data_IF_057905852384
#
_entry.id   IF_057905852384
#
_cell.length_a   1.000
_cell.length_b   1.000
_cell.length_c   1.000
_cell.angle_alpha   90.00
_cell.angle_beta   90.00
_cell.angle_gamma   90.00
#
_symmetry.space_group_name_H-M   'P 1'
#
loop_
_entity.id
_entity.type
_entity.pdbx_description
1 polymer ?
#
# COMPACT_ATOMS: atom_id res chain seq x y z
N UNK A 1 -10.96 -20.79 -6.26
CA UNK A 1 -12.04 -19.96 -5.24
C UNK A 1 -12.55 -18.65 -5.65
N UNK A 2 -13.44 -18.34 -6.57
CA UNK A 2 -14.34 -17.43 -7.17
C UNK A 2 -14.40 -16.15 -5.72
N UNK A 3 -14.21 -15.01 -6.31
CA UNK A 3 -14.50 -14.28 -5.54
C UNK A 3 -15.92 -14.06 -4.65
N UNK A 4 -16.76 -14.17 -5.48
CA UNK A 4 -18.06 -14.40 -4.22
C UNK A 4 -17.85 -15.42 -3.22
N UNK A 5 -17.58 -16.68 -3.70
CA UNK A 5 -17.03 -17.35 -2.57
C UNK A 5 -16.18 -17.11 -1.25
N UNK A 6 -15.57 -15.96 -1.20
CA UNK A 6 -14.64 -15.69 -0.65
C UNK A 6 -15.22 -14.70 0.10
N UNK A 7 -16.16 -13.74 -0.46
CA UNK A 7 -17.30 -12.91 0.33
C UNK A 7 -17.98 -13.56 0.95
N UNK A 8 -19.03 -14.56 0.60
CA UNK A 8 -19.63 -15.11 0.91
C UNK A 8 -18.99 -15.67 2.59
N UNK A 9 -17.93 -16.64 2.26
CA UNK A 9 -17.87 -17.18 3.30
C UNK A 9 -16.93 -16.29 4.06
N UNK A 10 -16.32 -15.03 3.96
CA UNK A 10 -16.20 -14.22 4.99
C UNK A 10 -17.52 -13.67 5.93
N UNK A 11 -18.76 -13.52 5.44
CA UNK A 11 -19.60 -12.84 5.79
C UNK A 11 -20.20 -13.90 7.13
N UNK A 12 -20.15 -15.27 6.56
CA UNK A 12 -20.32 -16.55 7.35
C UNK A 12 -19.81 -16.51 8.45
N UNK A 13 -18.46 -16.32 8.01
CA UNK A 13 -17.32 -16.66 9.63
C UNK A 13 -17.62 -15.42 10.18
N UNK A 14 -17.97 -14.16 10.25
CA UNK A 14 -17.79 -13.25 10.44
C UNK A 14 -19.40 -13.01 11.44
N UNK A 15 -20.30 -13.77 11.13
CA UNK A 15 -22.00 -14.19 11.60
C UNK A 15 -21.53 -15.86 12.73
N UNK A 16 -20.87 -16.10 12.34
CA UNK A 16 -19.83 -16.90 13.55
C UNK A 16 -19.14 -16.43 14.66
N UNK A 17 -18.00 -15.51 14.11
CA UNK A 17 -17.32 -14.84 15.43
C UNK A 17 -18.21 -14.01 16.46
N UNK A 18 -18.92 -12.92 15.65
CA UNK A 18 -20.26 -12.46 16.13
C UNK A 18 -20.54 -13.37 17.46
N UNK A 19 -21.16 -14.45 17.17
CA UNK A 19 -22.29 -15.57 18.06
C UNK A 19 -21.65 -15.92 19.22
N UNK A 20 -20.14 -16.41 18.59
CA UNK A 20 -19.15 -16.51 19.43
C UNK A 20 -19.18 -15.64 20.60
N UNK A 21 -18.43 -14.36 20.44
CA UNK A 21 -17.72 -13.77 21.53
C UNK A 21 -19.44 -13.27 22.00
N UNK A 22 -20.38 -13.19 21.74
CA UNK A 22 -21.72 -13.08 22.41
C UNK A 22 -22.29 -14.13 23.27
N UNK A 23 -21.96 -15.18 23.16
CA UNK A 23 -21.70 -16.59 23.55
C UNK A 23 -21.16 -16.40 24.73
N UNK A 24 -19.75 -16.48 24.72
CA UNK A 24 -18.88 -16.07 25.82
C UNK A 24 -19.41 -15.38 26.63
N UNK A 25 -20.01 -13.76 26.41
CA UNK A 25 -20.00 -13.03 27.20
C UNK A 25 -21.37 -13.51 28.13
N UNK A 26 -22.18 -13.78 27.51
CA UNK A 26 -23.17 -14.55 28.30
C UNK A 26 -23.16 -15.58 29.00
N UNK A 27 -21.81 -16.43 28.97
CA UNK A 27 -21.88 -17.35 29.63
C UNK A 27 -20.78 -17.16 31.03
N UNK A 28 -19.72 -15.94 31.04
CA UNK A 28 -19.25 -15.23 31.78
C UNK A 28 -20.17 -13.98 32.78
N UNK A 29 -21.04 -13.92 32.09
CA UNK A 29 -22.33 -13.17 33.15
C UNK A 29 -23.20 -14.02 33.83
N UNK A 30 -23.39 -15.27 33.34
CA UNK A 30 -24.07 -16.50 33.84
C UNK A 30 -23.23 -16.97 35.07
N UNK A 31 -21.75 -16.90 34.68
CA UNK A 31 -20.97 -17.76 35.77
C UNK A 31 -20.68 -16.87 36.92
N UNK A 32 -20.40 -15.56 36.97
CA UNK A 32 -20.46 -14.30 37.61
C UNK A 32 -21.65 -14.17 38.75
N UNK A 33 -22.94 -13.99 37.98
CA UNK A 33 -24.39 -14.49 38.93
C UNK A 33 -24.19 -15.76 39.65
N UNK A 34 -23.63 -16.66 39.30
CA UNK A 34 -23.51 -18.17 40.60
C UNK A 34 -22.88 -17.58 41.66
N UNK A 35 -21.86 -16.80 40.99
CA UNK A 35 -20.94 -16.58 41.91
C UNK A 35 -21.00 -16.23 43.18
N UNK A 36 -21.89 -14.77 42.98
CA UNK A 36 -22.63 -13.83 43.85
C UNK A 36 -23.50 -14.28 44.39
N UNK A 37 -24.23 -15.68 44.16
CA UNK A 37 -25.36 -15.96 44.67
C UNK A 37 -25.06 -17.16 45.73
N UNK A 38 -23.63 -17.53 45.27
CA UNK A 38 -23.14 -18.32 46.52
C UNK A 38 -21.96 -17.55 47.51
N UNK A 39 -21.21 -16.61 47.19
CA UNK A 39 -20.43 -16.02 48.41
C UNK A 39 -21.12 -14.59 48.62
N UNK A 40 -21.71 -13.98 48.21
CA UNK A 40 -21.92 -12.87 48.75
C UNK A 40 -21.34 -11.14 48.17
N UNK A 41 -21.72 -10.62 47.25
CA UNK A 41 -21.40 -9.67 46.37
C UNK A 41 -20.50 -8.49 47.53
N UNK A 42 -20.72 -8.21 48.26
CA UNK A 42 -19.67 -7.61 49.25
C UNK A 42 -18.66 -7.53 49.92
N UNK A 43 -18.44 -8.82 50.53
CA UNK A 43 -17.36 -9.73 51.49
C UNK A 43 -16.21 -10.16 50.64
N UNK A 44 -16.32 -10.83 49.10
CA UNK A 44 -15.41 -11.72 49.32
C UNK A 44 -14.83 -11.47 47.55
N UNK A 45 -15.63 -10.29 47.09
CA UNK A 45 -15.78 -10.12 45.31
C UNK A 45 -16.04 -11.48 44.53
N UNK A 46 -15.55 -11.22 43.26
CA UNK A 46 -16.13 -12.35 42.36
C UNK A 46 -14.41 -12.48 41.72
N UNK A 47 -14.07 -13.96 41.52
CA UNK A 47 -13.22 -14.23 40.90
C UNK A 47 -13.39 -13.97 39.00
N UNK A 48 -14.61 -13.94 39.08
CA UNK A 48 -14.32 -13.56 37.29
C UNK A 48 -14.99 -12.11 36.71
N UNK A 49 -14.30 -11.12 36.03
CA UNK A 49 -14.55 -10.36 35.94
C UNK A 49 -16.10 -10.04 35.43
N UNK A 50 -16.63 -8.69 35.35
CA UNK A 50 -17.74 -8.70 34.26
C UNK A 50 -17.13 -8.57 32.81
N UNK A 51 -17.63 -9.13 31.76
CA UNK A 51 -17.69 -9.36 30.95
C UNK A 51 -18.43 -8.00 29.94
N UNK A 52 -17.62 -6.77 29.81
CA UNK A 52 -18.55 -5.39 29.65
C UNK A 52 -18.76 -5.68 28.07
N UNK A 53 -20.12 -4.73 28.18
CA UNK A 53 -20.28 -4.71 26.91
C UNK A 53 -19.65 -3.53 25.29
N UNK A 54 -18.68 -2.81 26.52
CA UNK A 54 -17.51 -2.09 25.94
C UNK A 54 -16.53 -2.99 25.47
N UNK A 55 -16.43 -4.44 26.42
CA UNK A 55 -15.26 -5.31 25.63
C UNK A 55 -15.54 -6.34 24.49
N UNK A 56 -16.90 -6.75 24.58
CA UNK A 56 -17.54 -7.25 23.09
C UNK A 56 -17.07 -6.35 22.39
N UNK A 57 -17.71 -4.97 22.25
CA UNK A 57 -17.29 -4.29 21.08
C UNK A 57 -16.15 -4.08 20.63
N UNK A 58 -15.47 -4.28 21.40
CA UNK A 58 -13.52 -4.32 21.24
C UNK A 58 -13.37 -4.75 20.38
N UNK A 59 -13.32 -6.39 20.95
CA UNK A 59 -13.22 -7.59 20.50
C UNK A 59 -14.49 -7.72 19.31
N UNK A 60 -15.43 -7.31 18.86
CA UNK A 60 -16.16 -6.86 17.64
C UNK A 60 -15.68 -6.24 16.19
N UNK A 61 -15.22 -5.08 16.73
CA UNK A 61 -14.17 -4.21 16.03
C UNK A 61 -13.36 -4.58 15.44
N UNK A 62 -11.93 -5.53 16.17
CA UNK A 62 -11.04 -5.43 16.21
C UNK A 62 -11.01 -7.04 15.10
N UNK A 63 -11.88 -7.95 15.00
CA UNK A 63 -12.35 -8.90 13.98
C UNK A 63 -12.95 -8.30 12.95
N UNK A 64 -13.57 -7.42 12.90
CA UNK A 64 -14.45 -7.00 11.58
C UNK A 64 -12.89 -6.03 11.05
N UNK A 65 -12.29 -5.32 11.57
CA UNK A 65 -11.14 -4.11 11.15
C UNK A 65 -10.12 -6.05 10.46
N UNK A 66 -10.16 -6.38 11.21
CA UNK A 66 -8.63 -7.58 10.71
C UNK A 66 -9.67 -8.18 8.77
N UNK A 67 -11.33 -8.43 9.04
CA UNK A 67 -11.27 -9.36 7.91
C UNK A 67 -11.39 -7.80 6.86
N UNK A 68 -11.98 -6.65 6.83
CA UNK A 68 -11.84 -5.78 6.23
C UNK A 68 -10.48 -5.60 5.40
N UNK A 69 -9.53 -5.75 6.20
CA UNK A 69 -7.61 -5.58 5.58
C UNK A 69 -7.70 -7.07 5.06
N UNK A 70 -8.32 -7.94 4.74
CA UNK A 70 -7.98 -9.35 4.31
C UNK A 70 -8.62 -8.81 3.05
N UNK A 71 -10.31 -8.62 3.16
CA UNK A 71 -10.86 -8.27 1.53
C UNK A 71 -10.26 -6.87 0.58
N UNK A 72 -9.28 -6.01 1.64
CA UNK A 72 -9.11 -5.33 0.93
C UNK A 72 -7.50 -6.01 0.01
N UNK A 73 -6.79 -6.61 1.02
CA UNK A 73 -5.74 -7.53 0.08
C UNK A 73 -6.42 -8.16 -1.29
N UNK A 74 -7.61 -8.80 -1.00
CA UNK A 74 -8.06 -9.52 -1.96
C UNK A 74 -8.42 -8.59 -3.23
N UNK A 75 -9.09 -7.36 -3.24
CA UNK A 75 -9.23 -6.60 -3.89
C UNK A 75 -8.08 -5.81 -4.37
N UNK A 76 -7.17 -5.92 -3.88
CA UNK A 76 -6.07 -5.69 -4.67
C UNK A 76 -5.73 -6.58 -5.44
N UNK A 77 -5.51 -7.50 -5.59
CA UNK A 77 -5.00 -8.70 -6.53
C UNK A 77 -5.88 -8.69 -7.48
N UNK A 78 -7.27 -8.41 -7.47
CA UNK A 78 -8.45 -9.19 -8.59
C UNK A 78 -8.66 -7.58 -9.29
N UNK A 79 -8.30 -6.53 -8.32
CA UNK A 79 -8.50 -5.03 -9.58
C UNK A 79 -7.68 -4.31 -10.29
N UNK A 80 -6.27 -4.85 -9.44
CA UNK A 80 -5.02 -4.66 -9.94
C UNK A 80 -4.96 -5.03 -11.51
N UNK A 81 -4.08 -4.04 -12.69
CA UNK A 81 -3.49 -4.28 -13.40
C UNK A 81 -2.71 -5.63 -13.77
N UNK A 82 -2.14 -5.61 -12.78
CA UNK A 82 -0.80 -6.57 -12.93
C UNK A 82 0.10 -6.92 -11.52
N UNK A 83 0.54 -7.62 -10.75
CA UNK A 83 1.36 -7.84 -9.91
C UNK A 83 2.10 -6.94 -9.84
N UNK A 84 3.05 -6.29 -11.01
CA UNK A 84 3.97 -5.07 -10.61
C UNK A 84 3.47 -3.66 -10.55
N UNK A 85 1.95 -3.47 -10.65
CA UNK A 85 1.36 -2.54 -10.58
C UNK A 85 0.44 -2.10 -9.85
N UNK A 86 0.29 -3.09 -8.44
CA UNK A 86 -1.01 -2.81 -7.11
C UNK A 86 -1.22 -1.64 -6.79
N UNK A 87 -2.73 -1.50 -6.97
CA UNK A 87 -3.27 -0.40 -5.94
C UNK A 87 -3.66 -0.26 -5.22
N UNK A 88 -3.05 0.69 -4.68
CA UNK A 88 -2.98 1.35 -3.20
C UNK A 88 -4.60 1.61 -2.26
N UNK A 89 -4.68 0.78 -1.39
CA UNK A 89 -6.47 0.93 -0.79
C UNK A 89 -6.24 1.11 0.59
N UNK A 90 -6.39 2.61 0.92
CA UNK A 90 -6.85 2.90 2.85
C UNK A 90 -7.84 1.55 2.66
N UNK A 91 -7.92 0.78 3.41
CA UNK A 91 -9.29 0.25 4.30
C UNK A 91 -10.14 1.11 5.22
N UNK A 92 -9.45 2.26 5.74
CA UNK A 92 -10.25 3.14 6.70
C UNK A 92 -10.87 3.68 5.93
N UNK A 93 -10.77 3.97 4.66
CA UNK A 93 -11.67 5.44 3.97
C UNK A 93 -12.95 4.32 3.26
N UNK A 94 -12.53 3.21 2.88
CA UNK A 94 -13.64 1.77 2.86
C UNK A 94 -14.53 1.95 3.60
N UNK A 95 -14.18 1.49 4.89
CA UNK A 95 -14.66 1.36 5.97
C UNK A 95 -15.56 2.57 6.32
N UNK A 96 -15.07 3.93 6.26
CA UNK A 96 -15.92 5.33 6.49
C UNK A 96 -16.99 4.70 5.15
N UNK A 97 -16.90 4.38 4.16
CA UNK A 97 -18.03 4.85 3.05
C UNK A 97 -19.02 4.24 3.34
N UNK A 98 -18.79 2.76 4.30
CA UNK A 98 -19.69 1.58 4.21
C UNK A 98 -20.34 2.09 5.78
N UNK A 99 -20.15 2.97 6.47
CA UNK A 99 -20.70 3.58 7.64
C UNK A 99 -19.73 2.77 8.96
N UNK A 100 -18.84 1.88 8.86
CA UNK A 100 -17.60 1.72 10.08
C UNK A 100 -16.66 2.58 10.20
N UNK A 101 -17.10 3.71 11.11
CA UNK A 101 -16.58 4.53 11.43
C UNK A 101 -16.44 4.75 12.57
N UNK A 102 -17.24 4.02 13.08
CA UNK A 102 -17.94 4.76 14.70
C UNK A 102 -17.52 3.18 15.69
N UNK A 103 -16.73 2.61 16.63
CA UNK A 103 -16.62 1.83 17.52
C UNK A 103 -17.92 1.14 18.38
N UNK A 104 -18.95 2.52 18.08
CA UNK A 104 -20.08 2.58 19.18
C UNK A 104 -21.64 1.59 18.17
N UNK A 105 -21.28 1.29 16.73
CA UNK A 105 -21.50 0.57 15.94
C UNK A 105 -21.15 -0.40 15.03
N UNK A 106 -20.14 -1.41 15.84
CA UNK A 106 -19.28 -2.48 14.99
C UNK A 106 -20.75 -3.73 13.43
N UNK A 107 -21.37 -2.95 13.13
CA UNK A 107 -22.10 -3.75 11.56
C UNK A 107 -21.61 -3.68 10.51
N UNK A 108 -20.45 -4.98 10.57
CA UNK A 108 -19.98 -5.27 9.42
C UNK A 108 -20.69 -5.77 8.40
N UNK A 109 -20.48 -5.97 6.79
CA UNK A 109 -21.28 -6.60 6.27
C UNK A 109 -20.29 -6.51 5.10
N UNK A 110 -19.67 -8.15 4.65
CA UNK A 110 -18.52 -8.32 4.12
C UNK A 110 -19.41 -8.21 2.56
N UNK A 111 -20.49 -8.02 2.14
CA UNK A 111 -20.90 -7.50 0.82
C UNK A 111 -21.06 -6.01 0.71
N UNK A 112 -21.38 -5.82 1.79
CA UNK A 112 -21.64 -4.31 1.29
C UNK A 112 -20.08 -3.45 1.36
N UNK A 113 -19.21 -3.96 1.94
CA UNK A 113 -17.72 -3.74 2.30
C UNK A 113 -17.32 -4.22 0.56
N UNK A 114 -17.22 -5.34 0.26
CA UNK A 114 -17.12 -5.76 -1.14
C UNK A 114 -17.50 -4.72 -2.61
N UNK A 115 -19.29 -4.54 -1.99
CA UNK A 115 -19.79 -3.56 -3.18
C UNK A 115 -19.18 -2.30 -3.16
N UNK A 116 -18.93 -1.77 -2.04
CA UNK A 116 -17.99 -0.74 -2.55
C UNK A 116 -16.34 -0.72 -3.17
N UNK A 117 -16.07 -1.47 -3.02
CA UNK A 117 -14.63 -2.18 -3.40
C UNK A 117 -14.72 -2.15 -5.07
N UNK A 118 -15.61 -2.82 -5.50
CA UNK A 118 -16.28 -2.87 -6.57
C UNK A 118 -16.25 -1.65 -7.50
N UNK A 119 -17.27 -1.03 -6.87
CA UNK A 119 -18.27 0.45 -7.36
C UNK A 119 -17.17 1.67 -7.07
N UNK A 120 -15.67 1.59 -6.67
CA UNK A 120 -14.36 2.27 -7.28
C UNK A 120 -13.44 1.98 -8.10
N UNK A 121 -13.18 0.79 -7.77
CA UNK A 121 -11.86 0.19 -8.46
C UNK A 121 -12.41 -1.19 -9.33
N UNK A 122 -13.65 -1.85 -9.21
CA UNK A 122 -13.59 -2.43 -10.10
C UNK A 122 -14.24 -2.10 -12.20
N UNK A 123 -14.06 -3.21 -13.05
CA UNK A 123 -13.73 -2.91 -14.19
C UNK A 123 -12.23 -2.53 -14.23
N UNK A 124 -12.29 -1.50 -15.47
CA UNK A 124 -10.70 -0.51 -15.56
C UNK A 124 -10.35 0.35 -14.76
N UNK A 125 -11.38 1.08 -14.02
CA UNK A 125 -11.51 1.71 -12.74
C UNK A 125 -9.86 1.63 -11.67
N UNK A 126 -9.79 0.11 -11.47
CA UNK A 126 -8.49 0.01 -10.60
C UNK A 126 -7.16 -0.05 -11.81
N UNK A 127 -7.18 -0.31 -12.32
CA UNK A 127 -6.17 -0.32 -13.30
C UNK A 127 -5.48 1.09 -13.72
N UNK A 128 -6.83 1.76 -14.04
CA UNK A 128 -6.33 3.73 -14.17
C UNK A 128 -6.20 4.11 -12.74
N UNK A 129 -6.05 3.73 -10.99
CA UNK A 129 -6.23 4.25 -10.16
C UNK A 129 -4.86 3.65 -9.81
N UNK A 130 -4.10 2.62 -10.25
CA UNK A 130 -2.62 1.92 -10.10
C UNK A 130 -1.95 2.69 -11.10
N UNK A 131 -2.09 3.30 -12.23
CA UNK A 131 -1.24 4.02 -12.76
C UNK A 131 -1.33 5.45 -12.54
N UNK A 132 -2.26 6.20 -12.08
CA UNK A 132 -2.17 7.63 -11.37
C UNK A 132 -1.44 7.15 -10.11
N UNK A 133 -1.72 6.32 -9.20
CA UNK A 133 -1.00 6.69 -7.97
C UNK A 133 0.63 6.22 -8.20
N UNK A 134 0.97 5.61 -9.32
CA UNK A 134 2.50 5.35 -9.94
C UNK A 134 2.77 6.39 -10.36
N UNK A 135 2.33 7.10 -11.13
CA UNK A 135 2.87 8.40 -12.25
C UNK A 135 2.58 9.77 -10.83
N UNK A 136 1.68 9.72 -10.05
CA UNK A 136 1.71 10.51 -8.71
C UNK A 136 3.09 10.58 -8.47
N UNK A 137 3.24 9.51 -7.53
CA UNK A 137 4.29 8.44 -7.16
C UNK A 137 5.56 9.20 -7.61
N UNK A 138 5.89 8.83 -9.06
CA UNK A 138 6.97 9.34 -10.08
C UNK A 138 6.97 11.04 -10.13
N UNK A 139 5.84 11.70 -10.38
CA UNK A 139 6.19 13.64 -9.94
C UNK A 139 6.39 13.72 -8.74
N UNK A 140 6.21 13.30 -7.56
CA UNK A 140 6.50 13.13 -6.02
C UNK A 140 8.15 13.21 -6.21
N UNK A 141 8.27 12.43 -6.05
CA UNK A 141 9.73 11.66 -6.01
C UNK A 141 10.57 12.72 -6.82
N UNK A 142 10.34 12.48 -8.25
CA UNK A 142 11.46 13.36 -9.55
C UNK A 142 11.16 14.83 -9.37
N UNK A 143 10.08 15.52 -8.38
CA UNK A 143 9.67 17.10 -8.28
C UNK A 143 9.46 17.03 -9.80
N UNK A 144 8.79 16.70 -10.39
CA UNK A 144 8.21 17.01 -11.71
C UNK A 144 7.41 17.96 -11.70
N UNK A 145 8.01 19.21 -12.53
CA UNK A 145 6.48 20.39 -12.69
C UNK A 145 6.39 19.95 -13.55
N UNK A 146 4.60 19.80 -13.18
CA UNK A 146 4.07 20.23 -14.55
C UNK A 146 4.45 20.96 -15.91
N UNK A 147 3.85 22.45 -15.16
CA UNK A 147 4.59 23.62 -16.36
C UNK A 147 5.77 23.58 -17.00
N UNK A 148 6.69 23.06 -16.16
CA UNK A 148 8.08 23.05 -16.55
C UNK A 148 8.79 21.96 -17.61
N UNK A 149 7.69 21.26 -18.02
CA UNK A 149 8.13 19.79 -18.72
C UNK A 149 8.72 19.11 -18.34
N UNK A 150 9.51 18.22 -18.61
CA UNK A 150 10.72 16.91 -18.37
C UNK A 150 11.37 17.60 -19.37
N UNK A 151 12.87 18.11 -18.54
CA UNK A 151 13.89 18.22 -19.28
C UNK A 151 14.58 17.31 -19.98
N UNK A 152 14.56 17.23 -21.25
CA UNK A 152 15.14 16.22 -22.09
C UNK A 152 16.78 16.49 -22.84
N UNK A 153 17.52 15.53 -22.43
CA UNK A 153 19.04 15.76 -22.96
C UNK A 153 18.84 14.94 -24.71
N UNK A 154 20.05 15.46 -25.18
CA UNK A 154 20.22 14.59 -26.26
C UNK A 154 20.07 13.04 -26.80
N UNK A 155 20.05 12.44 -25.80
CA UNK A 155 19.80 11.30 -25.66
C UNK A 155 18.66 10.63 -25.07
N UNK A 156 17.73 11.20 -24.29
CA UNK A 156 17.01 10.76 -23.48
C UNK A 156 16.54 11.90 -22.02
N UNK A 157 15.43 11.34 -21.40
CA UNK A 157 15.05 11.98 -19.79
C UNK A 157 16.27 11.75 -19.11
N UNK A 158 16.65 13.18 -18.46
CA UNK A 158 17.06 13.01 -17.20
C UNK A 158 16.36 13.56 -15.68
N UNK A 159 15.97 12.56 -14.86
CA UNK A 159 15.22 12.68 -13.62
C UNK A 159 16.28 12.27 -12.20
N UNK A 160 15.84 13.08 -11.20
CA UNK A 160 16.78 13.50 -10.16
C UNK A 160 16.36 12.78 -9.18
N UNK A 161 16.22 12.04 -8.22
CA UNK A 161 15.65 11.19 -7.28
C UNK A 161 16.78 12.36 -6.04
N UNK A 162 16.01 13.14 -4.83
CA UNK A 162 16.86 13.72 -4.23
C UNK A 162 17.36 12.60 -3.07
N UNK A 163 18.70 12.24 -2.14
CA UNK A 163 18.82 11.92 -1.62
C UNK A 163 20.07 12.43 -0.45
N UNK A 164 19.75 12.05 1.16
CA UNK A 164 20.38 12.91 1.82
C UNK A 164 21.37 11.71 2.32
N UNK A 165 22.44 12.03 2.53
CA UNK A 165 23.69 10.99 2.24
C UNK A 165 24.93 11.53 3.51
N UNK A 166 25.05 10.74 4.57
CA UNK A 166 25.89 11.06 5.42
C UNK A 166 27.54 10.58 4.90
N UNK A 167 28.39 11.79 4.97
CA UNK A 167 29.70 11.18 5.02
C UNK A 167 30.10 10.40 6.41
N UNK A 168 30.53 9.25 6.13
CA UNK A 168 31.36 8.36 7.27
C UNK A 168 32.71 9.02 7.44
N UNK A 169 33.13 9.05 9.03
CA UNK A 169 34.68 10.15 9.29
C UNK A 169 35.49 9.02 9.16
N UNK A 170 35.33 7.79 8.38
CA UNK A 170 37.04 6.89 7.79
C UNK A 170 36.58 6.25 6.68
N UNK A 171 35.32 6.56 6.25
CA UNK A 171 35.62 5.71 4.62
C UNK A 171 34.71 6.69 3.60
N UNK A 172 35.44 6.69 2.24
CA UNK A 172 34.57 7.18 1.17
C UNK A 172 33.57 6.52 1.11
N UNK A 173 32.45 5.91 1.50
CA UNK A 173 31.28 6.46 1.41
C UNK A 173 30.38 7.02 2.07
N UNK A 174 28.78 7.05 1.75
CA UNK A 174 28.15 7.93 2.17
C UNK A 174 27.27 6.88 2.77
N UNK A 175 26.38 7.21 3.97
CA UNK A 175 25.42 6.49 4.79
C UNK A 175 23.94 7.38 4.43
N UNK A 176 23.40 6.54 3.32
CA UNK A 176 21.89 6.72 3.17
C UNK A 176 20.72 6.87 4.77
N UNK A 177 19.99 8.14 4.59
CA UNK A 177 19.18 8.48 5.71
C UNK A 177 17.95 7.13 5.14
N UNK A 178 17.62 6.72 6.25
CA UNK A 178 16.55 5.27 6.71
C UNK A 178 15.09 6.16 5.65
N UNK A 179 14.84 7.82 5.68
CA UNK A 179 13.65 8.02 5.03
C UNK A 179 13.76 8.01 3.29
N UNK A 180 14.90 8.39 3.22
CA UNK A 180 15.60 8.21 1.29
C UNK A 180 15.52 6.55 1.12
N UNK A 181 15.98 5.68 1.98
CA UNK A 181 15.49 4.11 1.53
C UNK A 181 14.04 4.03 1.58
N UNK A 182 13.43 4.37 2.04
CA UNK A 182 11.86 4.12 1.88
C UNK A 182 11.43 5.11 0.35
N UNK A 183 12.16 6.24 0.31
CA UNK A 183 12.10 6.89 -0.74
C UNK A 183 12.25 6.15 -2.19
N UNK A 184 13.58 5.67 -2.05
CA UNK A 184 14.04 4.50 -2.93
C UNK A 184 12.74 3.68 -3.27
N UNK A 185 12.87 3.19 -2.80
CA UNK A 185 11.62 1.84 -2.39
C UNK A 185 10.27 2.06 -3.19
N UNK A 186 9.52 3.23 -3.02
CA UNK A 186 8.29 3.46 -3.65
C UNK A 186 8.93 4.26 -5.38
N UNK A 187 10.05 5.35 -5.09
CA UNK A 187 10.36 5.07 -6.49
C UNK A 187 10.59 4.27 -7.63
N UNK A 188 11.14 2.93 -7.10
CA UNK A 188 11.27 1.71 -7.70
C UNK A 188 10.36 0.96 -7.49
N UNK A 189 8.74 0.51 -6.97
CA UNK A 189 7.75 0.28 -7.14
C UNK A 189 7.03 1.11 -8.33
N UNK A 190 7.03 2.08 -8.66
CA UNK A 190 6.12 3.33 -9.14
C UNK A 190 7.15 2.93 -10.91
N UNK A 191 8.21 2.78 -10.96
CA UNK A 191 8.88 2.84 -11.85
C UNK A 191 8.49 1.57 -12.53
N UNK A 192 8.45 0.33 -11.61
CA UNK A 192 7.72 -1.25 -12.17
C UNK A 192 6.64 -1.25 -12.69
N UNK A 193 5.85 -0.28 -12.24
CA UNK A 193 4.77 0.08 -12.41
C UNK A 193 4.87 0.07 -13.75
N UNK A 194 5.75 1.24 -14.22
CA UNK A 194 5.75 2.14 -15.28
C UNK A 194 5.98 0.87 -16.02
N UNK A 195 6.90 0.26 -15.88
CA UNK A 195 7.41 -0.35 -17.32
C UNK A 195 6.44 -1.74 -17.13
N UNK A 196 5.30 -2.41 -16.46
CA UNK A 196 4.59 -3.02 -16.75
C UNK A 196 3.36 -2.49 -17.74
N UNK A 197 3.13 -1.33 -17.50
CA UNK A 197 2.35 -0.59 -18.26
C UNK A 197 2.42 -0.33 -19.80
N UNK A 198 4.10 -0.43 -19.81
CA UNK A 198 4.88 0.10 -21.35
C UNK A 198 5.31 -1.28 -21.61
N UNK A 199 4.87 -2.51 -21.71
CA UNK A 199 5.28 -3.30 -22.07
C UNK A 199 6.92 -3.46 -22.07
N UNK A 200 7.56 -3.22 -20.60
CA UNK A 200 9.21 -3.25 -21.00
C UNK A 200 9.48 -4.28 -19.63
N UNK A 201 9.33 -5.74 -20.21
CA UNK A 201 9.62 -6.85 -18.86
C UNK A 201 10.82 -6.80 -18.10
N UNK A 202 11.69 -6.46 -19.30
CA UNK A 202 13.54 -6.67 -18.68
C UNK A 202 13.61 -5.62 -17.98
N UNK A 203 13.08 -4.05 -17.90
CA UNK A 203 12.86 -3.04 -17.06
C UNK A 203 12.18 -2.87 -15.59
N UNK A 204 11.06 -3.93 -16.21
CA UNK A 204 10.02 -4.23 -14.67
C UNK A 204 11.13 -5.54 -13.67
N UNK A 205 11.73 -6.58 -14.23
CA UNK A 205 12.37 -7.29 -13.58
C UNK A 205 13.77 -6.11 -12.68
N UNK A 206 14.35 -5.36 -13.64
CA UNK A 206 15.72 -4.94 -13.52
C UNK A 206 15.15 -4.06 -12.08
N UNK A 207 14.01 -3.24 -11.96
CA UNK A 207 13.19 -2.01 -11.14
C UNK A 207 13.14 -2.71 -9.46
N UNK A 208 13.01 -4.40 -10.08
CA UNK A 208 12.58 -5.73 -8.67
C UNK A 208 14.09 -5.77 -7.96
N UNK A 209 15.10 -5.78 -8.95
CA UNK A 209 16.86 -6.00 -8.59
C UNK A 209 17.16 -4.78 -7.78
N UNK A 210 17.15 -3.50 -8.87
CA UNK A 210 17.07 -2.16 -8.29
C UNK A 210 16.56 -2.24 -6.72
N UNK A 211 14.87 -2.10 -6.61
CA UNK A 211 14.63 -2.29 -4.80
C UNK A 211 15.48 -3.36 -4.06
N UNK A 212 15.49 -4.59 -4.91
CA UNK A 212 16.53 -5.09 -3.36
C UNK A 212 17.79 -5.25 -2.96
N UNK A 213 18.75 -3.97 -4.05
CA UNK A 213 20.02 -3.74 -4.06
C UNK A 213 19.92 -2.65 -3.18
N UNK A 214 19.16 -1.78 -3.48
CA UNK A 214 18.72 -0.03 -2.44
C UNK A 214 18.66 -0.22 -1.42
N UNK A 215 17.20 -0.49 -1.29
CA UNK A 215 16.61 -0.95 0.31
C UNK A 215 16.89 -2.38 0.91
N UNK A 216 17.21 -1.94 2.51
CA UNK A 216 17.92 -1.90 2.83
C UNK A 216 19.59 -1.53 2.94
N UNK A 217 20.03 -1.06 1.84
CA UNK A 217 21.51 -0.57 1.87
C UNK A 217 21.79 0.72 2.64
N UNK A 218 22.70 0.35 3.53
CA UNK A 218 23.00 1.81 4.54
C UNK A 218 24.41 2.18 3.71
N UNK A 219 25.03 2.42 2.83
CA UNK A 219 25.79 2.84 2.17
C UNK A 219 25.89 2.61 0.46
N UNK A 220 26.88 3.46 0.05
CA UNK A 220 26.50 4.26 -1.61
C UNK A 220 27.95 4.74 -1.51
N UNK A 221 28.51 4.89 -2.47
CA UNK A 221 29.31 5.50 -3.16
C UNK A 221 29.25 6.41 -4.15
N UNK A 222 29.59 7.41 -4.25
CA UNK A 222 29.58 8.85 -5.38
C UNK A 222 29.61 8.60 -6.53
N UNK A 223 29.03 8.77 -7.85
CA UNK A 223 29.73 8.63 -9.24
C UNK A 223 29.95 7.15 -9.56
N UNK A 224 29.14 6.18 -8.99
CA UNK A 224 28.63 4.77 -9.27
C UNK A 224 27.90 5.06 -10.33
N UNK A 225 27.65 4.04 -11.29
CA UNK A 225 26.77 3.93 -12.46
C UNK A 225 26.40 2.29 -12.64
N UNK A 226 24.82 2.59 -12.36
CA UNK A 226 24.02 0.95 -12.63
C UNK A 226 23.43 0.99 -14.10
N UNK A 227 23.12 -0.21 -14.69
CA UNK A 227 22.38 0.16 -15.96
C UNK A 227 21.35 -1.07 -15.61
N UNK A 228 19.70 -0.67 -15.93
CA UNK A 228 18.90 -1.66 -15.51
C UNK A 228 17.99 -1.60 -17.01
N UNK A 229 17.61 -2.52 -17.17
CA UNK A 229 17.11 -2.91 -18.80
C UNK A 229 18.29 -3.67 -19.43
N UNK A 230 17.49 -3.61 -20.75
CA UNK A 230 18.30 -3.37 -22.10
C UNK A 230 18.56 -2.41 -23.15
N UNK A 231 19.43 -2.53 -23.71
CA UNK A 231 19.37 -1.10 -24.70
C UNK A 231 18.49 -1.48 -26.18
N UNK A 232 18.13 -2.72 -26.33
CA UNK A 232 16.76 -3.07 -27.32
C UNK A 232 15.54 -3.13 -27.03
N UNK A 233 15.03 -3.19 -25.81
CA UNK A 233 13.80 -2.72 -25.41
C UNK A 233 13.54 -1.86 -24.61
N UNK A 234 14.63 -1.34 -24.14
CA UNK A 234 14.78 -0.02 -23.15
C UNK A 234 14.92 -0.25 -21.59
N UNK A 235 16.18 0.82 -21.30
CA UNK A 235 17.18 0.79 -20.28
C UNK A 235 17.13 2.12 -19.30
N UNK A 236 17.43 2.04 -18.10
CA UNK A 236 17.28 3.53 -17.10
C UNK A 236 19.24 3.34 -16.97
N UNK A 237 19.96 4.38 -16.97
CA UNK A 237 20.90 4.18 -16.19
C UNK A 237 20.79 4.98 -15.03
N UNK A 238 21.27 4.88 -14.06
CA UNK A 238 21.47 5.05 -12.39
C UNK A 238 22.82 5.29 -12.24
N UNK A 239 22.88 6.70 -11.89
CA UNK A 239 24.29 7.40 -10.84
C UNK A 239 23.78 7.66 -9.74
N UNK A 240 24.67 7.43 -8.98
CA UNK A 240 24.62 7.75 -7.70
C UNK A 240 25.75 8.97 -7.25
N UNK A 241 24.92 10.15 -6.12
CA UNK A 241 25.78 10.83 -5.99
C UNK A 241 25.58 11.22 -4.33
N UNK A 242 26.33 11.76 -3.31
CA UNK A 242 26.25 12.05 -2.04
C UNK A 242 24.51 12.56 -1.83
N UNK A 243 24.50 13.58 -2.38
CA UNK A 243 22.72 14.05 -2.43
C UNK A 243 22.21 13.64 -3.13
N UNK A 244 22.07 12.56 -4.38
CA UNK A 244 21.20 12.41 -4.87
C UNK A 244 21.32 11.20 -6.14
N UNK A 245 20.33 10.29 -6.51
CA UNK A 245 20.77 9.55 -7.33
C UNK A 245 20.22 10.01 -9.22
N UNK A 246 20.71 10.28 -9.85
CA UNK A 246 20.40 10.24 -11.05
C UNK A 246 20.20 9.16 -12.18
N UNK A 247 18.48 9.52 -12.70
CA UNK A 247 18.16 8.40 -13.22
C UNK A 247 18.09 8.85 -15.06
N UNK A 248 18.87 8.16 -15.47
CA UNK A 248 18.82 8.45 -17.34
C UNK A 248 18.01 7.61 -18.27
N UNK A 249 17.20 8.14 -18.71
CA UNK A 249 16.43 7.24 -19.45
C UNK A 249 16.64 7.05 -20.69
N UNK A 250 16.90 6.39 -21.54
CA UNK A 250 17.14 6.04 -23.22
C UNK A 250 15.89 6.65 -23.86
N UNK A 251 16.24 6.92 -25.04
CA UNK A 251 15.43 7.20 -26.00
C UNK A 251 13.38 6.96 -26.17
N UNK A 252 13.70 5.39 -26.16
CA UNK A 252 12.59 4.30 -26.14
C UNK A 252 12.03 4.53 -25.00
N UNK A 253 12.81 4.28 -23.32
CA UNK A 253 11.62 4.17 -22.20
C UNK A 253 11.55 5.86 -21.59
N UNK A 254 12.34 6.50 -22.63
CA UNK A 254 11.99 8.24 -22.20
C UNK A 254 10.37 8.50 -23.30
N UNK A 255 10.15 7.55 -24.32
CA UNK A 255 8.85 7.89 -24.88
C UNK A 255 7.88 7.55 -24.16
N UNK A 256 8.02 6.77 -23.77
CA UNK A 256 6.89 5.60 -22.62
C UNK A 256 6.91 6.29 -21.77
N UNK A 257 7.97 7.06 -20.84
CA UNK A 257 7.42 7.78 -19.48
C UNK A 257 7.05 9.05 -20.04
N UNK A 258 7.07 9.64 -20.96
CA UNK A 258 6.30 11.27 -21.29
C UNK A 258 4.85 10.62 -21.57
N UNK A 259 4.41 9.15 -22.31
CA UNK A 259 2.99 8.84 -22.57
C UNK A 259 2.37 8.33 -21.27
N UNK A 260 2.78 7.85 -20.34
CA UNK A 260 2.20 7.31 -19.00
C UNK A 260 2.15 8.64 -18.45
N UNK A 261 3.18 9.77 -17.96
CA UNK A 261 3.11 10.37 -17.35
C UNK A 261 1.99 11.75 -17.54
N UNK A 262 1.60 11.89 -19.11
CA UNK A 262 0.66 12.77 -19.80
C UNK A 262 -0.35 12.10 -19.48
N UNK A 263 -0.88 10.83 -19.65
CA UNK A 263 -2.06 9.93 -19.64
C UNK A 263 -2.44 9.92 -18.34
N UNK A 264 -1.40 9.39 -17.04
CA UNK A 264 -1.62 9.24 -15.50
C UNK A 264 -1.63 10.53 -14.64
N UNK A 265 -0.50 11.23 -14.97
CA UNK A 265 0.39 12.00 -13.94
C UNK A 265 0.05 13.39 -14.10
N UNK A 266 -0.31 13.71 -14.98
CA UNK A 266 -1.39 15.23 -15.26
C UNK A 266 -2.64 15.43 -15.33
N UNK A 267 -3.72 14.57 -15.17
CA UNK A 267 -4.51 14.44 -15.08
C UNK A 267 -5.00 14.81 -13.64
N UNK A 268 -6.21 15.41 -13.04
CA UNK A 268 -6.18 15.82 -11.81
C UNK A 268 -7.08 14.74 -10.86
N UNK A 269 -6.17 14.03 -10.35
CA UNK A 269 -6.84 12.72 -9.26
C UNK A 269 -8.10 13.11 -8.78
N UNK A 270 -9.06 13.17 -9.01
CA UNK A 270 -10.29 13.56 -9.21
C UNK A 270 -10.49 13.29 -7.45
N UNK A 271 -10.41 14.33 -6.59
CA UNK A 271 -10.42 14.54 -5.03
C UNK A 271 -11.22 12.80 -4.45
N UNK A 272 -10.84 11.63 -4.11
CA UNK A 272 -11.57 11.14 -3.41
C UNK A 272 -11.68 11.76 -2.29
N UNK A 273 -13.04 12.43 -2.56
CA UNK A 273 -13.89 13.10 -0.96
C UNK A 273 -14.90 12.32 -0.42
#
# INVERSE_FOLDING_TARGET
MEIREVVDSTQKYWEEVVHAIQAHAAEINRLRRIESDLFGNERYGNALSAYEDYEQRAHVWQAASVLMSKLVRVAIKEFSPSPSSPIEIDWNDIAKAVGFANERRPEFNAHVFWKELESRYGGSKGATNAYQQAAGSLINEFRIKPEAGIQRRRDGIVLNLGIRAEHLKYSNRYRIDGDDERQIGRTAAALKSFASWAGLPTLEQAMTAFAKVWVGRDQVNSRESFIYGDGGTGQIKITTYYNRFEFVFDGRTSEKLQLFLGEYGFTPVAEAA
#
